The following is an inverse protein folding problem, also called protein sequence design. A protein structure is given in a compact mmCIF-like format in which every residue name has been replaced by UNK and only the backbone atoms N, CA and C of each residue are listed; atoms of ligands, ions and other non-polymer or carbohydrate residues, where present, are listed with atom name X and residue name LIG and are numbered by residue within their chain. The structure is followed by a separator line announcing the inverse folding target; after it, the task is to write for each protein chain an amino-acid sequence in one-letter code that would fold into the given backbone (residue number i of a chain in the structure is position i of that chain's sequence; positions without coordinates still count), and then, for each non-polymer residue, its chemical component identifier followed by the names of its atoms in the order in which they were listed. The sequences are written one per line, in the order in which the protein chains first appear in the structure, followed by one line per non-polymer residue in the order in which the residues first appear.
data_IF_125995799114
#
_entry.id   IF_125995799114
#
_cell.length_a   1.000
_cell.length_b   1.000
_cell.length_c   1.000
_cell.angle_alpha   90.00
_cell.angle_beta   90.00
_cell.angle_gamma   90.00
#
_symmetry.space_group_name_H-M   'P 1'
#
loop_
_entity.id
_entity.type
_entity.pdbx_description
1 polymer ?
2 water ?
#
# COMPACT_ATOMS: atom_id res chain seq x y z
N UNK A 8 -6.89 -9.81 17.63
CA UNK A 8 -6.74 -10.94 16.72
C UNK A 8 -7.13 -10.48 15.34
N UNK A 9 -6.45 -11.01 14.32
CA UNK A 9 -6.90 -10.70 12.95
C UNK A 9 -8.23 -11.36 12.63
N UNK A 10 -8.36 -12.64 12.97
CA UNK A 10 -9.54 -13.42 12.66
C UNK A 10 -10.73 -13.03 13.52
N UNK A 11 -10.53 -12.21 14.56
CA UNK A 11 -11.70 -11.66 15.21
C UNK A 11 -12.39 -10.65 14.28
N UNK A 12 -11.65 -10.03 13.38
CA UNK A 12 -12.21 -8.99 12.52
C UNK A 12 -12.18 -9.33 11.02
N UNK A 13 -11.37 -10.30 10.58
CA UNK A 13 -11.24 -10.64 9.18
C UNK A 13 -11.53 -12.13 8.96
N UNK A 14 -11.94 -12.47 7.73
CA UNK A 14 -12.00 -13.87 7.38
C UNK A 14 -10.61 -14.36 6.95
N UNK A 15 -10.48 -15.69 6.86
CA UNK A 15 -9.25 -16.26 6.35
C UNK A 15 -8.99 -15.83 4.92
N UNK A 16 -10.02 -15.85 4.06
CA UNK A 16 -9.84 -15.41 2.68
C UNK A 16 -9.38 -13.96 2.63
N UNK A 17 -9.96 -13.11 3.46
CA UNK A 17 -9.49 -11.72 3.54
C UNK A 17 -8.05 -11.65 4.01
N UNK A 18 -7.67 -12.48 4.98
CA UNK A 18 -6.27 -12.48 5.40
C UNK A 18 -5.36 -12.86 4.25
N UNK A 19 -5.76 -13.87 3.47
CA UNK A 19 -4.95 -14.28 2.32
C UNK A 19 -4.81 -13.15 1.30
N UNK A 20 -5.90 -12.42 1.05
CA UNK A 20 -5.83 -11.31 0.10
C UNK A 20 -4.87 -10.24 0.61
N UNK A 21 -4.92 -9.97 1.90
CA UNK A 21 -4.06 -8.97 2.50
C UNK A 21 -2.59 -9.39 2.41
N UNK A 22 -2.31 -10.67 2.61
CA UNK A 22 -0.94 -11.14 2.48
C UNK A 22 -0.47 -11.07 1.03
N UNK A 23 -1.34 -11.42 0.09
CA UNK A 23 -0.96 -11.35 -1.32
C UNK A 23 -0.75 -9.91 -1.75
N UNK A 24 -1.46 -8.98 -1.12
CA UNK A 24 -1.22 -7.55 -1.35
C UNK A 24 0.10 -7.11 -0.72
N UNK A 25 0.39 -7.60 0.49
CA UNK A 25 1.66 -7.29 1.14
C UNK A 25 2.83 -7.86 0.36
N UNK A 26 2.61 -8.96 -0.35
CA UNK A 26 3.62 -9.54 -1.21
C UNK A 26 3.91 -8.65 -2.42
N UNK A 27 2.97 -7.79 -2.79
CA UNK A 27 3.17 -6.91 -3.93
C UNK A 27 2.31 -7.26 -5.12
N UNK A 28 1.38 -8.19 -4.98
CA UNK A 28 0.56 -8.64 -6.08
C UNK A 28 -0.54 -7.62 -6.41
N UNK A 29 -0.94 -7.60 -7.67
CA UNK A 29 -2.03 -6.75 -8.15
C UNK A 29 -3.35 -7.48 -7.98
N UNK A 30 -4.46 -6.81 -8.32
CA UNK A 30 -5.74 -7.51 -8.31
C UNK A 30 -5.73 -8.68 -9.27
N UNK A 31 -5.00 -8.56 -10.37
CA UNK A 31 -4.94 -9.66 -11.33
C UNK A 31 -4.12 -10.80 -10.76
N UNK A 32 -2.97 -10.48 -10.16
CA UNK A 32 -2.14 -11.49 -9.54
C UNK A 32 -2.83 -12.23 -8.41
N UNK A 33 -3.57 -11.49 -7.57
CA UNK A 33 -4.27 -12.12 -6.45
C UNK A 33 -5.31 -13.11 -6.96
N UNK A 34 -6.08 -12.69 -7.97
CA UNK A 34 -7.10 -13.57 -8.53
C UNK A 34 -6.48 -14.78 -9.20
N UNK A 35 -5.34 -14.59 -9.86
CA UNK A 35 -4.64 -15.71 -10.46
C UNK A 35 -4.23 -16.72 -9.38
N UNK A 36 -3.59 -16.22 -8.32
CA UNK A 36 -3.13 -17.09 -7.25
C UNK A 36 -4.28 -17.79 -6.52
N UNK A 37 -5.39 -17.08 -6.27
CA UNK A 37 -6.47 -17.65 -5.49
C UNK A 37 -7.56 -18.25 -6.36
N UNK A 38 -7.40 -18.21 -7.69
CA UNK A 38 -8.39 -18.70 -8.65
C UNK A 38 -9.76 -18.09 -8.40
N UNK A 39 -9.79 -16.75 -8.25
CA UNK A 39 -11.01 -15.97 -8.11
C UNK A 39 -10.96 -14.84 -9.12
N UNK A 40 -12.12 -14.23 -9.36
CA UNK A 40 -12.13 -13.19 -10.38
C UNK A 40 -11.55 -11.91 -9.79
N UNK A 41 -11.11 -11.04 -10.69
CA UNK A 41 -10.63 -9.74 -10.23
C UNK A 41 -11.72 -8.99 -9.46
N UNK A 42 -12.96 -9.01 -9.97
CA UNK A 42 -14.07 -8.34 -9.27
C UNK A 42 -14.22 -8.89 -7.85
N UNK A 43 -14.16 -10.21 -7.71
CA UNK A 43 -14.24 -10.82 -6.38
C UNK A 43 -13.09 -10.35 -5.50
N UNK A 44 -11.88 -10.23 -6.06
CA UNK A 44 -10.76 -9.70 -5.28
C UNK A 44 -11.12 -8.32 -4.75
N UNK A 45 -11.65 -7.45 -5.62
CA UNK A 45 -12.07 -6.12 -5.17
C UNK A 45 -13.15 -6.23 -4.11
N UNK A 46 -14.04 -7.22 -4.22
CA UNK A 46 -15.06 -7.37 -3.17
C UNK A 46 -14.40 -7.69 -1.84
N UNK A 47 -13.42 -8.60 -1.83
CA UNK A 47 -12.71 -8.89 -0.58
C UNK A 47 -11.99 -7.63 -0.08
N UNK A 48 -11.35 -6.88 -0.97
CA UNK A 48 -10.69 -5.64 -0.55
C UNK A 48 -11.70 -4.69 0.06
N UNK A 49 -12.86 -4.53 -0.59
CA UNK A 49 -13.90 -3.65 -0.07
C UNK A 49 -14.29 -4.02 1.35
N UNK A 50 -14.48 -5.31 1.61
CA UNK A 50 -14.82 -5.76 2.96
C UNK A 50 -13.70 -5.44 3.95
N UNK A 51 -12.44 -5.65 3.53
CA UNK A 51 -11.30 -5.40 4.42
C UNK A 51 -11.24 -3.94 4.82
N UNK A 52 -11.44 -3.02 3.86
CA UNK A 52 -11.42 -1.61 4.21
C UNK A 52 -12.53 -1.29 5.21
N UNK A 53 -13.69 -1.93 5.05
CA UNK A 53 -14.77 -1.67 6.00
C UNK A 53 -14.40 -2.15 7.39
N UNK A 54 -13.93 -3.39 7.50
CA UNK A 54 -13.72 -3.97 8.81
C UNK A 54 -12.58 -3.28 9.55
N UNK A 55 -11.56 -2.84 8.82
CA UNK A 55 -10.38 -2.21 9.41
C UNK A 55 -10.56 -0.71 9.58
N UNK A 56 -11.61 -0.14 9.01
CA UNK A 56 -11.88 1.29 9.10
C UNK A 56 -10.72 2.11 8.56
N UNK A 57 -10.30 1.77 7.35
CA UNK A 57 -9.31 2.51 6.59
C UNK A 57 -9.87 2.76 5.19
N UNK A 58 -9.19 3.62 4.42
CA UNK A 58 -9.78 4.12 3.19
C UNK A 58 -9.18 3.57 1.91
N UNK A 59 -8.01 2.91 1.95
CA UNK A 59 -7.50 2.31 0.73
C UNK A 59 -6.60 1.14 1.10
N UNK A 60 -6.19 0.41 0.07
CA UNK A 60 -5.38 -0.80 0.23
C UNK A 60 -4.10 -0.51 1.02
N UNK A 61 -3.44 0.59 0.68
CA UNK A 61 -2.18 0.94 1.33
C UNK A 61 -2.34 1.12 2.83
N UNK A 62 -3.40 1.78 3.29
CA UNK A 62 -3.56 1.91 4.73
C UNK A 62 -3.83 0.55 5.36
N UNK A 63 -4.64 -0.27 4.68
CA UNK A 63 -4.94 -1.59 5.19
C UNK A 63 -3.67 -2.45 5.28
N UNK A 64 -2.84 -2.40 4.24
CA UNK A 64 -1.63 -3.22 4.22
C UNK A 64 -0.63 -2.74 5.27
N UNK A 65 -0.33 -1.45 5.28
CA UNK A 65 0.63 -0.91 6.23
C UNK A 65 0.16 -1.15 7.66
N UNK A 66 -1.16 -1.12 7.87
CA UNK A 66 -1.74 -1.43 9.17
C UNK A 66 -1.63 -2.91 9.49
N UNK A 67 -1.76 -3.77 8.48
CA UNK A 67 -1.62 -5.19 8.74
C UNK A 67 -0.18 -5.54 9.08
N UNK A 68 0.77 -4.95 8.34
CA UNK A 68 2.18 -5.14 8.65
C UNK A 68 2.46 -4.61 10.05
N UNK A 69 1.93 -3.42 10.36
CA UNK A 69 2.20 -2.81 11.67
C UNK A 69 1.75 -3.73 12.80
N UNK A 70 0.60 -4.36 12.65
CA UNK A 70 0.05 -5.22 13.69
C UNK A 70 0.55 -6.65 13.61
N UNK A 71 1.42 -6.96 12.64
CA UNK A 71 2.00 -8.28 12.51
C UNK A 71 1.09 -9.33 11.89
N UNK A 72 -0.05 -8.90 11.32
CA UNK A 72 -1.00 -9.83 10.73
C UNK A 72 -0.45 -10.46 9.46
N UNK A 73 0.45 -9.77 8.77
CA UNK A 73 1.07 -10.31 7.56
C UNK A 73 2.56 -10.10 7.67
N UNK A 74 3.30 -10.73 6.73
CA UNK A 74 4.76 -10.70 6.75
C UNK A 74 5.30 -10.22 5.40
N UNK A 75 6.49 -9.67 5.43
CA UNK A 75 7.22 -9.34 4.21
C UNK A 75 8.06 -10.57 3.88
N UNK A 76 7.68 -11.29 2.82
CA UNK A 76 8.34 -12.52 2.39
C UNK A 76 9.76 -12.19 1.93
N UNK B 9 18.01 0.62 -5.57
CA UNK B 9 18.44 1.89 -6.17
C UNK B 9 17.82 3.13 -5.48
N UNK B 10 18.13 3.33 -4.19
CA UNK B 10 17.58 4.47 -3.47
C UNK B 10 18.04 5.79 -4.06
N UNK B 11 19.27 5.83 -4.60
CA UNK B 11 19.85 7.05 -5.17
C UNK B 11 18.95 7.71 -6.21
N UNK B 12 18.04 6.97 -6.83
CA UNK B 12 17.24 7.53 -7.92
C UNK B 12 16.07 8.35 -7.40
N UNK B 13 15.69 8.19 -6.13
CA UNK B 13 14.58 8.97 -5.63
C UNK B 13 15.12 10.26 -5.06
N UNK B 14 14.35 11.32 -5.26
CA UNK B 14 14.76 12.59 -4.67
C UNK B 14 14.40 12.56 -3.21
N UNK B 15 14.94 13.51 -2.46
CA UNK B 15 14.56 13.60 -1.05
C UNK B 15 13.06 13.83 -0.93
N UNK B 16 12.53 14.74 -1.74
CA UNK B 16 11.09 15.03 -1.74
C UNK B 16 10.28 13.79 -2.10
N UNK B 17 10.72 13.03 -3.10
CA UNK B 17 10.07 11.76 -3.39
C UNK B 17 10.12 10.83 -2.18
N UNK B 18 11.24 10.79 -1.46
CA UNK B 18 11.32 9.99 -0.24
C UNK B 18 10.33 10.48 0.81
N UNK B 19 10.22 11.80 0.97
CA UNK B 19 9.25 12.32 1.93
C UNK B 19 7.83 11.91 1.56
N UNK B 20 7.50 11.98 0.27
CA UNK B 20 6.15 11.58 -0.14
C UNK B 20 5.95 10.11 0.12
N UNK B 21 6.99 9.30 -0.14
CA UNK B 21 6.92 7.87 0.10
C UNK B 21 6.73 7.56 1.59
N UNK B 22 7.43 8.30 2.45
CA UNK B 22 7.25 8.07 3.88
C UNK B 22 5.85 8.50 4.31
N UNK B 23 5.35 9.60 3.77
CA UNK B 23 4.01 10.05 4.11
C UNK B 23 2.95 9.08 3.59
N UNK B 24 3.26 8.36 2.50
CA UNK B 24 2.38 7.31 2.03
C UNK B 24 2.42 6.10 2.94
N UNK B 25 3.59 5.78 3.48
CA UNK B 25 3.66 4.68 4.43
C UNK B 25 2.92 5.02 5.70
N UNK B 26 2.90 6.30 6.08
CA UNK B 26 2.18 6.75 7.26
C UNK B 26 0.68 6.60 7.10
N UNK B 27 0.19 6.61 5.86
CA UNK B 27 -1.22 6.49 5.59
C UNK B 27 -1.87 7.75 5.10
N UNK B 28 -1.10 8.79 4.82
CA UNK B 28 -1.71 10.05 4.41
C UNK B 28 -2.23 9.94 2.99
N UNK B 29 -3.23 10.75 2.70
CA UNK B 29 -3.81 10.82 1.38
C UNK B 29 -3.02 11.83 0.55
N UNK B 30 -3.35 11.95 -0.73
CA UNK B 30 -2.70 12.97 -1.53
C UNK B 30 -3.05 14.37 -1.00
N UNK B 31 -4.23 14.50 -0.37
CA UNK B 31 -4.61 15.75 0.26
C UNK B 31 -3.80 15.97 1.53
N UNK B 32 -3.64 14.92 2.33
CA UNK B 32 -2.82 15.05 3.53
C UNK B 32 -1.37 15.35 3.19
N UNK B 33 -0.81 14.64 2.21
CA UNK B 33 0.57 14.86 1.83
C UNK B 33 0.76 16.28 1.33
N UNK B 34 -0.15 16.74 0.48
CA UNK B 34 -0.04 18.11 -0.02
C UNK B 34 -0.15 19.12 1.11
N UNK B 35 -1.00 18.83 2.08
CA UNK B 35 -1.11 19.69 3.26
C UNK B 35 0.20 19.71 4.04
N UNK B 36 0.71 18.53 4.37
CA UNK B 36 1.92 18.43 5.17
C UNK B 36 3.10 19.11 4.49
N UNK B 37 3.25 18.93 3.17
CA UNK B 37 4.41 19.46 2.48
C UNK B 37 4.12 20.81 1.80
N UNK B 38 2.93 21.38 2.01
CA UNK B 38 2.56 22.66 1.42
C UNK B 38 2.73 22.67 -0.10
N UNK B 39 2.20 21.63 -0.76
CA UNK B 39 2.21 21.57 -2.21
C UNK B 39 0.82 21.14 -2.68
N UNK B 40 0.57 21.31 -3.97
CA UNK B 40 -0.72 20.98 -4.52
C UNK B 40 -0.81 19.47 -4.76
N UNK B 41 -2.05 18.97 -4.77
CA UNK B 41 -2.28 17.56 -5.07
C UNK B 41 -1.73 17.18 -6.44
N UNK B 42 -1.89 18.07 -7.42
CA UNK B 42 -1.28 17.80 -8.73
C UNK B 42 0.22 17.55 -8.56
N UNK B 43 0.90 18.38 -7.76
CA UNK B 43 2.31 18.16 -7.48
C UNK B 43 2.53 16.83 -6.75
N UNK B 44 1.68 16.52 -5.76
CA UNK B 44 1.80 15.25 -5.06
C UNK B 44 1.57 14.08 -6.01
N UNK B 45 0.51 14.16 -6.83
CA UNK B 45 0.21 13.07 -7.75
C UNK B 45 1.37 12.82 -8.72
N UNK B 46 2.03 13.89 -9.18
CA UNK B 46 3.19 13.72 -10.05
C UNK B 46 4.34 13.05 -9.31
N UNK B 47 4.57 13.42 -8.05
CA UNK B 47 5.60 12.75 -7.26
C UNK B 47 5.31 11.27 -7.14
N UNK B 48 4.06 10.91 -6.87
CA UNK B 48 3.67 9.50 -6.80
C UNK B 48 3.90 8.82 -8.13
N UNK B 49 3.44 9.45 -9.22
CA UNK B 49 3.65 8.89 -10.54
C UNK B 49 5.13 8.71 -10.83
N UNK B 50 5.93 9.70 -10.46
CA UNK B 50 7.38 9.60 -10.67
C UNK B 50 7.97 8.46 -9.85
N UNK B 51 7.50 8.27 -8.61
CA UNK B 51 8.07 7.23 -7.77
C UNK B 51 7.80 5.85 -8.37
N UNK B 52 6.58 5.61 -8.85
CA UNK B 52 6.26 4.33 -9.48
C UNK B 52 7.10 4.10 -10.72
N UNK B 53 7.35 5.17 -11.50
CA UNK B 53 8.18 5.03 -12.69
C UNK B 53 9.61 4.65 -12.31
N UNK B 54 10.20 5.36 -11.35
CA UNK B 54 11.57 5.07 -10.97
C UNK B 54 11.70 3.71 -10.30
N UNK B 55 10.67 3.28 -9.61
CA UNK B 55 10.70 1.99 -8.92
C UNK B 55 10.19 0.84 -9.78
N UNK B 56 9.61 1.15 -10.94
CA UNK B 56 9.09 0.14 -11.86
C UNK B 56 8.06 -0.75 -11.18
N UNK B 57 7.06 -0.11 -10.57
CA UNK B 57 5.89 -0.79 -10.02
C UNK B 57 4.66 -0.08 -10.54
N UNK B 58 3.49 -0.66 -10.27
CA UNK B 58 2.26 -0.21 -10.90
C UNK B 58 1.33 0.57 -9.99
N UNK B 59 1.49 0.50 -8.68
CA UNK B 59 0.60 1.26 -7.81
C UNK B 59 1.28 1.57 -6.50
N UNK B 60 0.63 2.46 -5.72
CA UNK B 60 1.17 2.93 -4.45
C UNK B 60 1.51 1.80 -3.48
N UNK B 61 0.64 0.80 -3.37
CA UNK B 61 0.87 -0.29 -2.43
C UNK B 61 2.18 -1.03 -2.73
N UNK B 62 2.48 -1.26 -4.01
CA UNK B 62 3.74 -1.96 -4.32
C UNK B 62 4.93 -1.07 -3.98
N UNK B 63 4.82 0.23 -4.26
CA UNK B 63 5.91 1.14 -3.96
C UNK B 63 6.19 1.19 -2.47
N UNK B 64 5.13 1.28 -1.66
CA UNK B 64 5.28 1.36 -0.21
C UNK B 64 5.84 0.05 0.36
N UNK B 65 5.24 -1.08 -0.04
CA UNK B 65 5.70 -2.37 0.47
C UNK B 65 7.13 -2.65 0.05
N UNK B 66 7.53 -2.21 -1.15
CA UNK B 66 8.91 -2.40 -1.59
C UNK B 66 9.85 -1.51 -0.79
N UNK B 67 9.42 -0.29 -0.47
CA UNK B 67 10.28 0.61 0.31
C UNK B 67 10.41 0.10 1.74
N UNK B 68 9.33 -0.46 2.29
CA UNK B 68 9.44 -1.06 3.62
C UNK B 68 10.41 -2.23 3.61
N UNK B 69 10.30 -3.09 2.58
CA UNK B 69 11.15 -4.28 2.51
C UNK B 69 12.62 -3.90 2.55
N UNK B 70 13.01 -2.85 1.83
CA UNK B 70 14.40 -2.45 1.74
C UNK B 70 14.82 -1.43 2.80
N UNK B 71 13.93 -1.06 3.70
CA UNK B 71 14.28 -0.16 4.78
C UNK B 71 14.33 1.30 4.40
N UNK B 72 13.80 1.67 3.24
CA UNK B 72 13.83 3.07 2.85
C UNK B 72 12.89 3.90 3.68
N UNK B 73 11.78 3.31 4.12
CA UNK B 73 10.82 3.99 4.97
C UNK B 73 10.57 3.11 6.17
N UNK B 74 9.95 3.69 7.18
CA UNK B 74 9.70 3.05 8.45
C UNK B 74 8.22 3.20 8.78
N UNK B 75 7.71 2.30 9.62
CA UNK B 75 6.33 2.35 10.11
C UNK B 75 6.32 3.16 11.40
N UNK B 76 5.77 4.37 11.35
CA UNK B 76 5.82 5.28 12.51
C UNK B 76 5.02 4.73 13.68
#
# INVERSE_FOLDING_TARGET
GSAKDPKMPLHILTHRECEVLQLLTDGKSNRGIGETLFISEKTVKNHVSSILQKMKVNDRTQAVVTAIKHGWVYIR
GSAKDPKMPLHILTHRECEVLQLLTDGKSNRGIGETLFISEKTVKNHVSSILQKMKVNDRTQAVVTAIKHGWVYIR
#
